data_IF_059170322347
#
_entry.id   IF_059170322347
#
_cell.length_a   1.000
_cell.length_b   1.000
_cell.length_c   1.000
_cell.angle_alpha   90.00
_cell.angle_beta   90.00
_cell.angle_gamma   90.00
#
_symmetry.space_group_name_H-M   'P 1'
#
loop_
_entity.id
_entity.type
_entity.pdbx_description
1 polymer ?
#
# COMPACT_ATOMS: atom_id res chain seq x y z
N UNK A 1 -14.02 11.62 0.61
CA UNK A 1 -13.64 10.63 1.80
C UNK A 1 -13.92 9.33 2.02
N UNK A 2 -13.47 8.59 1.94
CA UNK A 2 -13.77 6.98 1.59
C UNK A 2 -13.90 6.12 3.00
N UNK A 3 -15.85 5.94 3.53
CA UNK A 3 -16.32 5.76 4.75
C UNK A 3 -15.57 4.21 4.86
N UNK A 4 -15.14 3.48 5.90
CA UNK A 4 -15.25 2.02 6.20
C UNK A 4 -16.22 1.29 5.68
N UNK A 5 -17.15 1.97 6.67
CA UNK A 5 -18.36 1.44 5.85
C UNK A 5 -18.94 0.75 4.79
N UNK A 6 -18.29 1.59 3.98
CA UNK A 6 -18.34 1.32 2.26
C UNK A 6 -17.64 0.24 1.60
N UNK A 7 -16.55 -0.09 2.07
CA UNK A 7 -15.46 -0.65 1.70
C UNK A 7 -15.68 -2.23 1.74
N UNK A 8 -15.57 -2.90 0.45
CA UNK A 8 -15.93 -4.61 1.00
C UNK A 8 -14.49 -5.25 1.64
N UNK A 9 -15.00 -6.40 2.32
CA UNK A 9 -14.21 -7.34 3.00
C UNK A 9 -12.80 -7.06 2.94
N UNK A 10 -12.52 -7.79 1.40
CA UNK A 10 -11.51 -8.12 1.51
C UNK A 10 -10.71 -6.79 1.22
N UNK A 11 -11.30 -6.35 0.65
CA UNK A 11 -10.36 -4.75 0.23
C UNK A 11 -9.98 -3.73 1.58
N UNK A 12 -10.84 -3.89 2.69
CA UNK A 12 -10.49 -4.01 4.17
C UNK A 12 -9.20 -4.77 4.96
N UNK A 13 -9.48 -6.37 4.28
CA UNK A 13 -8.29 -7.24 4.79
C UNK A 13 -6.87 -6.13 4.08
N UNK A 14 -6.97 -5.94 2.67
CA UNK A 14 -5.78 -5.83 2.11
C UNK A 14 -5.23 -4.28 2.89
N UNK A 15 -5.82 -3.32 3.36
CA UNK A 15 -5.90 -2.09 4.02
C UNK A 15 -5.16 -2.24 5.01
N UNK A 16 -6.01 -3.37 6.09
CA UNK A 16 -5.13 -3.92 7.54
C UNK A 16 -3.59 -4.52 7.20
N UNK A 17 -3.26 -5.61 6.04
CA UNK A 17 -2.46 -6.22 5.86
C UNK A 17 -1.59 -5.20 5.12
N UNK A 18 -1.88 -4.35 4.85
CA UNK A 18 -0.73 -2.48 4.47
C UNK A 18 -0.29 -1.92 5.78
N UNK A 19 -1.13 -1.59 6.54
CA UNK A 19 -0.82 -1.14 7.56
C UNK A 19 0.16 -2.12 8.17
N UNK A 20 -0.02 -3.12 8.86
CA UNK A 20 1.02 -4.56 9.27
C UNK A 20 1.99 -4.39 8.86
N UNK A 21 2.67 -4.32 7.23
CA UNK A 21 3.53 -4.05 6.85
C UNK A 21 4.28 -3.41 7.33
N UNK A 22 3.63 -2.15 7.53
CA UNK A 22 4.69 -0.36 7.76
C UNK A 22 5.08 -0.71 9.46
N UNK A 23 4.34 -1.90 10.28
CA UNK A 23 4.69 -1.87 11.32
C UNK A 23 5.61 -3.30 11.32
N UNK A 24 5.52 -4.24 10.48
CA UNK A 24 6.47 -5.06 10.57
C UNK A 24 7.92 -4.61 9.77
N UNK A 25 8.10 -4.19 8.98
CA UNK A 25 8.60 -3.09 8.50
C UNK A 25 9.97 -2.07 9.36
N UNK A 26 8.61 -1.45 10.18
CA UNK A 26 9.60 -0.60 11.37
C UNK A 26 10.40 -1.47 12.65
N UNK A 27 9.95 -2.23 13.08
CA UNK A 27 9.98 -3.85 14.23
C UNK A 27 11.95 -4.32 13.40
N UNK A 28 11.29 -4.46 12.45
CA UNK A 28 13.02 -5.13 11.53
C UNK A 28 14.33 -4.11 11.52
N UNK A 29 14.05 -2.78 11.67
CA UNK A 29 14.99 -1.70 11.26
C UNK A 29 15.71 -1.30 12.70
N UNK A 30 16.69 -0.73 12.49
CA UNK A 30 17.40 0.19 13.99
C UNK A 30 16.95 1.24 13.78
N UNK A 31 17.20 1.92 14.80
CA UNK A 31 16.33 3.72 14.86
C UNK A 31 17.59 4.27 13.64
N UNK A 32 18.59 4.23 13.03
CA UNK A 32 18.96 4.68 12.37
C UNK A 32 18.30 4.82 10.63
N UNK A 33 18.22 3.58 11.04
CA UNK A 33 17.32 2.89 9.37
C UNK A 33 16.12 3.55 9.80
N UNK A 34 15.28 3.23 10.66
CA UNK A 34 14.23 4.32 10.54
C UNK A 34 13.99 5.79 10.56
N UNK A 35 15.22 6.25 10.95
CA UNK A 35 15.09 7.91 10.57
C UNK A 35 15.51 7.89 9.17
N UNK A 36 16.32 6.97 8.25
CA UNK A 36 16.62 7.00 7.03
C UNK A 36 15.45 6.98 6.47
N UNK A 37 14.22 6.11 7.12
CA UNK A 37 13.53 6.01 5.90
C UNK A 37 12.53 7.23 6.28
N UNK A 38 12.26 7.63 7.57
CA UNK A 38 11.63 9.03 7.67
C UNK A 38 12.05 10.00 6.68
N UNK A 39 13.18 10.62 6.30
CA UNK A 39 13.76 11.57 5.81
C UNK A 39 13.71 11.14 4.07
N UNK A 40 13.53 9.58 3.56
CA UNK A 40 13.09 9.16 2.20
C UNK A 40 12.13 9.63 1.84
N UNK A 41 10.99 9.34 2.84
CA UNK A 41 9.69 9.38 2.78
C UNK A 41 9.36 10.98 2.89
N UNK A 42 9.62 11.82 2.45
CA UNK A 42 10.06 13.29 2.88
C UNK A 42 9.68 13.77 1.41
N UNK A 43 10.47 13.00 0.08
CA UNK A 43 10.34 13.05 -1.46
C UNK A 43 9.37 12.42 -1.64
N UNK A 44 8.48 12.39 -3.25
CA UNK A 44 7.43 11.86 -3.76
C UNK A 44 8.23 10.41 -4.10
N UNK A 45 9.43 10.13 -4.77
CA UNK A 45 10.64 9.38 -4.78
C UNK A 45 10.32 8.29 -3.72
N UNK A 46 11.20 8.97 -3.19
CA UNK A 46 11.28 7.76 -1.53
C UNK A 46 10.04 7.20 -0.92
N UNK A 47 8.78 8.22 -0.87
CA UNK A 47 7.40 7.98 -0.18
C UNK A 47 7.23 6.87 -1.52
N UNK A 48 7.12 6.76 -2.74
CA UNK A 48 6.74 5.75 -3.74
C UNK A 48 7.43 3.86 -3.74
N UNK A 49 8.93 4.47 -3.39
CA UNK A 49 10.09 3.13 -3.16
C UNK A 49 9.08 2.98 -1.58
N UNK A 50 8.88 3.35 -0.54
CA UNK A 50 8.41 3.03 0.72
C UNK A 50 7.47 2.05 0.63
N UNK A 51 6.61 3.00 0.24
CA UNK A 51 5.25 2.12 0.24
C UNK A 51 5.47 1.10 -0.81
N UNK A 52 6.16 0.90 -1.88
CA UNK A 52 5.69 -0.36 -2.90
C UNK A 52 6.79 -1.46 -2.06
N UNK A 53 7.42 -0.99 -1.57
CA UNK A 53 8.01 -2.20 -0.36
C UNK A 53 7.22 -2.99 0.75
N UNK A 54 6.37 -2.05 1.05
CA UNK A 54 5.60 -2.34 2.32
C UNK A 54 4.06 -3.26 1.59
N UNK A 55 3.91 -2.91 0.61
CA UNK A 55 2.99 -3.74 -0.63
C UNK A 55 3.33 -5.20 -1.09
N UNK A 56 4.93 -4.78 -1.39
CA UNK A 56 5.65 -6.09 -1.07
C UNK A 56 5.45 -7.49 -0.15
N UNK A 57 5.85 -6.76 0.94
CA UNK A 57 5.86 -7.51 2.35
C UNK A 57 4.32 -7.42 2.38
N UNK A 58 3.17 -7.06 2.47
CA UNK A 58 2.15 -7.55 2.21
C UNK A 58 1.74 -8.67 1.55
N UNK A 59 1.93 -8.37 0.25
CA UNK A 59 2.11 -9.85 -0.86
C UNK A 59 2.33 -11.12 -0.58
N UNK A 60 3.51 -10.84 0.23
CA UNK A 60 5.14 -11.62 0.61
C UNK A 60 4.29 -12.66 2.14
N UNK A 61 3.65 -11.96 2.65
CA UNK A 61 2.37 -12.78 4.11
C UNK A 61 1.27 -13.28 3.42
N UNK A 62 0.91 -13.59 1.93
CA UNK A 62 0.10 -14.14 1.73
C UNK A 62 -1.30 -13.32 1.28
N UNK A 63 -1.02 -12.02 1.69
CA UNK A 63 -2.14 -10.96 1.53
C UNK A 63 -2.48 -10.45 -0.08
N UNK A 64 -2.14 -10.87 -1.02
CA UNK A 64 -1.97 -10.01 -2.43
C UNK A 64 -2.93 -9.92 -3.38
N UNK A 65 -4.40 -10.84 -2.80
CA UNK A 65 -5.35 -10.89 -3.63
C UNK A 65 -6.14 -9.59 -2.69
N UNK A 66 -5.74 -9.56 -1.63
CA UNK A 66 -6.97 -8.88 -0.24
C UNK A 66 -6.18 -6.90 -0.76
N UNK A 67 -4.84 -7.25 -0.94
CA UNK A 67 -4.26 -5.88 -1.44
C UNK A 67 -4.57 -5.44 -2.98
N UNK A 68 -5.02 -6.45 -3.49
CA UNK A 68 -5.47 -6.10 -4.54
C UNK A 68 -6.84 -5.66 -5.00
N UNK A 69 -7.74 -6.35 -3.86
CA UNK A 69 -8.93 -5.57 -4.24
C UNK A 69 -8.67 -4.46 -3.63
N UNK A 70 -8.24 -4.23 -2.39
CA UNK A 70 -7.83 -2.67 -1.52
C UNK A 70 -7.36 -1.56 -2.65
N UNK A 71 -6.31 -1.83 -3.48
CA UNK A 71 -6.18 -0.80 -4.54
C UNK A 71 -7.04 -0.96 -5.89
N UNK A 72 -7.84 -2.00 -6.18
CA UNK A 72 -8.92 -1.42 -7.36
C UNK A 72 -10.26 -0.34 -6.72
N UNK A 73 -10.34 -1.16 -5.42
CA UNK A 73 -11.49 -0.14 -4.76
C UNK A 73 -11.48 1.10 -4.84
N UNK A 74 -10.32 1.49 -4.46
CA UNK A 74 -9.41 2.95 -4.08
C UNK A 74 -9.79 3.77 -5.36
N UNK A 75 -9.23 3.15 -6.65
CA UNK A 75 -8.49 3.54 -7.50
C UNK A 75 -10.23 3.85 -9.03
N UNK A 76 -10.78 2.26 -8.37
CA UNK A 76 -11.89 2.25 -9.80
C UNK A 76 -13.48 2.56 -8.89
N UNK A 77 -14.00 2.48 -7.80
CA UNK A 77 -14.75 1.95 -6.69
C UNK A 77 -15.28 3.36 -5.65
N UNK A 78 -14.01 4.03 -4.71
CA UNK A 78 -14.51 4.75 -4.39
C UNK A 78 -14.53 6.21 -4.70
N UNK A 79 -15.29 7.39 -3.96
CA UNK A 79 -15.37 8.47 -4.20
C UNK A 79 -13.97 9.76 -4.21
N UNK A 80 -13.25 9.04 -3.80
CA UNK A 80 -11.48 9.45 -4.31
C UNK A 80 -11.85 10.68 -5.04
N UNK A 81 -11.15 11.76 -5.57
CA UNK A 81 -10.72 12.84 -6.12
C UNK A 81 -9.76 12.07 -7.71
N UNK A 82 -9.94 12.82 -8.30
CA UNK A 82 -8.95 11.99 -9.39
C UNK A 82 -7.68 12.81 -8.95
N UNK A 83 -7.26 13.78 -8.64
CA UNK A 83 -6.09 13.80 -7.75
C UNK A 83 -5.23 13.15 -6.85
N UNK A 84 -6.41 11.74 -6.05
CA UNK A 84 -6.01 11.30 -4.92
C UNK A 84 -5.91 10.25 -5.83
N UNK A 85 -6.79 9.74 -6.77
CA UNK A 85 -6.24 8.62 -7.43
C UNK A 85 -4.79 8.54 -8.11
N UNK A 86 -4.71 9.50 -8.59
CA UNK A 86 -3.52 10.19 -9.30
C UNK A 86 -2.51 9.47 -8.37
N UNK A 87 -2.14 10.19 -7.32
CA UNK A 87 -1.36 10.05 -6.26
C UNK A 87 -1.28 8.64 -5.71
N UNK A 88 -2.10 7.83 -5.82
CA UNK A 88 -2.34 6.21 -5.34
C UNK A 88 -1.60 5.45 -6.39
N UNK A 89 -1.90 6.17 -7.45
CA UNK A 89 -0.62 5.18 -8.53
C UNK A 89 0.54 4.97 -8.56
N UNK A 90 0.59 6.92 -8.23
CA UNK A 90 2.03 7.07 -8.47
C UNK A 90 2.77 6.48 -7.51
N UNK A 91 2.55 6.26 -5.98
CA UNK A 91 3.12 6.06 -4.88
C UNK A 91 2.83 4.57 -4.24
N UNK A 92 1.90 3.70 -4.87
CA UNK A 92 1.43 2.69 -4.46
C UNK A 92 1.53 1.32 -5.86
N UNK A 93 1.54 0.13 -5.10
CA UNK A 93 1.45 -0.62 -6.48
C UNK A 93 -0.11 -0.57 -6.87
N UNK A 94 -0.10 -1.03 -8.21
CA UNK A 94 -1.24 -0.67 -9.09
C UNK A 94 -1.90 -2.48 -8.91
N UNK A 95 -3.20 -2.14 -9.21
CA UNK A 95 -3.91 -3.53 -9.53
C UNK A 95 -3.12 -4.30 -10.30
N UNK A 96 -2.65 -3.88 -11.25
CA UNK A 96 -1.59 -4.91 -12.34
C UNK A 96 -0.25 -5.39 -11.99
N UNK A 97 0.20 -4.24 -11.27
CA UNK A 97 1.58 -4.54 -10.49
C UNK A 97 1.04 -6.03 -9.46
N UNK A 98 0.23 -5.60 -8.43
CA UNK A 98 0.09 -6.36 -7.55
C UNK A 98 -0.14 -7.94 -8.11
N UNK A 99 -0.96 -7.90 -9.19
CA UNK A 99 -1.23 -9.10 -9.77
C UNK A 99 0.06 -9.84 -10.14
N UNK A 100 0.62 -8.88 -11.03
CA UNK A 100 2.01 -9.46 -11.77
C UNK A 100 3.14 -10.03 -9.85
N UNK A 101 3.20 -9.38 -9.08
CA UNK A 101 3.99 -9.84 -7.81
C UNK A 101 3.06 -11.44 -7.26
N UNK A 102 1.96 -11.06 -7.61
CA UNK A 102 1.48 -12.50 -6.87
C UNK A 102 2.15 -13.54 -7.81
N UNK A 103 2.21 -13.57 -8.64
CA UNK A 103 2.66 -14.54 -10.18
C UNK A 103 4.18 -14.67 -10.19
N UNK A 104 4.66 -14.12 -9.31
CA UNK A 104 6.53 -14.20 -9.92
C UNK A 104 6.20 -15.38 -8.89
#
# INVERSE_FOLDING_TARGET
LILLSDVPFNSQIGLFGHELGHFADYHKRSFFGVLKRLISYSTLKGKSKFEKEIDAITIEHGLGWQLYAWSYYVLFDSDGSTAYKEFKRSVYLTPKEIEQRIYE
#
